data_IF_947543910188
#
_entry.id   IF_947543910188
#
_cell.length_a   1.000
_cell.length_b   1.000
_cell.length_c   1.000
_cell.angle_alpha   90.00
_cell.angle_beta   90.00
_cell.angle_gamma   90.00
#
_symmetry.space_group_name_H-M   'P 1'
#
loop_
_entity.id
_entity.type
_entity.pdbx_description
1 polymer ?
#
# COMPACT_ATOMS: atom_id res chain seq x y z
N UNK A 1 -1.36 0.55 -19.92
CA UNK A 1 -1.78 0.23 -18.52
C UNK A 1 -0.60 -0.74 -18.17
N UNK A 2 0.49 -1.94 -18.66
CA UNK A 2 1.08 -3.15 -18.32
C UNK A 2 2.61 -1.36 -16.83
N UNK A 3 2.71 -1.03 -17.94
CA UNK A 3 3.92 0.04 -17.58
C UNK A 3 3.32 0.63 -16.19
N UNK A 4 2.54 0.75 -16.04
CA UNK A 4 1.84 1.60 -14.98
C UNK A 4 1.92 0.67 -14.06
N UNK A 5 1.44 -0.36 -14.27
CA UNK A 5 0.78 -1.42 -13.05
C UNK A 5 2.81 -2.20 -12.34
N UNK A 6 3.28 -1.94 -13.39
CA UNK A 6 4.91 -2.29 -13.75
C UNK A 6 5.76 -1.73 -12.52
N UNK A 7 5.21 -0.16 -12.75
CA UNK A 7 6.30 0.84 -12.22
C UNK A 7 5.61 1.09 -10.63
N UNK A 8 4.02 1.26 -10.69
CA UNK A 8 3.63 1.62 -8.89
C UNK A 8 4.01 0.06 -8.30
N UNK A 9 3.54 -1.23 -9.05
CA UNK A 9 4.32 -2.19 -8.15
C UNK A 9 5.43 -2.23 -7.89
N UNK A 10 6.49 -1.45 -8.60
CA UNK A 10 8.17 -1.24 -7.89
C UNK A 10 8.06 -0.64 -7.15
N UNK A 11 7.45 0.43 -7.10
CA UNK A 11 7.31 1.32 -5.90
C UNK A 11 6.74 1.31 -4.45
N UNK A 12 5.85 0.36 -4.69
CA UNK A 12 4.85 -0.50 -3.49
C UNK A 12 6.37 -1.43 -3.11
N UNK A 13 7.06 -2.26 -3.72
CA UNK A 13 7.82 -3.36 -3.35
C UNK A 13 9.43 -2.44 -2.65
N UNK A 14 9.66 -1.24 -3.26
CA UNK A 14 10.93 -0.58 -2.72
C UNK A 14 10.39 0.11 -1.42
N UNK A 15 8.79 0.33 -1.07
CA UNK A 15 8.70 0.72 -0.42
C UNK A 15 8.49 -0.05 1.36
N UNK A 16 8.30 -0.83 0.74
CA UNK A 16 7.62 -2.36 1.85
C UNK A 16 9.64 -2.59 2.36
N UNK A 17 10.38 -2.96 1.05
CA UNK A 17 11.83 -3.54 1.42
C UNK A 17 12.24 -2.30 2.20
N UNK A 18 11.87 -0.89 2.33
CA UNK A 18 12.64 0.42 3.25
C UNK A 18 11.92 0.12 4.67
N UNK A 19 10.35 -0.56 4.47
CA UNK A 19 9.75 -0.25 5.77
C UNK A 19 10.76 -1.74 6.82
N UNK A 20 10.61 -2.67 6.17
CA UNK A 20 11.51 -4.13 6.37
C UNK A 20 12.82 -3.97 7.20
N UNK A 21 13.79 -3.06 6.10
CA UNK A 21 15.20 -2.79 6.79
C UNK A 21 15.17 -1.83 7.65
N UNK A 22 14.16 -0.83 7.65
CA UNK A 22 13.89 0.26 8.97
C UNK A 22 13.83 -0.61 10.19
N UNK A 23 12.51 -1.51 10.04
CA UNK A 23 12.11 -2.53 11.17
C UNK A 23 13.00 -3.69 11.74
N UNK A 24 13.96 -3.76 10.91
CA UNK A 24 15.11 -4.87 11.23
C UNK A 24 16.12 -4.75 12.16
N UNK A 25 16.40 -3.18 12.02
CA UNK A 25 17.34 -2.83 13.09
C UNK A 25 16.80 -2.44 14.28
N UNK A 26 17.35 -3.41 15.31
CA UNK A 26 17.37 -2.96 16.69
C UNK A 26 17.44 -2.09 17.46
N UNK A 27 15.99 -1.82 18.46
CA UNK A 27 16.34 -0.68 19.05
C UNK A 27 17.25 -0.40 20.19
N UNK A 28 18.39 1.11 20.12
CA UNK A 28 19.41 1.10 21.03
C UNK A 28 19.33 0.55 22.16
N UNK A 29 20.17 0.17 22.54
CA UNK A 29 20.87 -0.27 24.07
C UNK A 29 21.35 1.02 24.83
N UNK A 30 20.83 0.61 26.15
CA UNK A 30 20.57 1.60 27.18
C UNK A 30 22.11 2.43 27.25
N UNK A 31 22.82 1.62 26.92
CA UNK A 31 24.69 1.74 27.32
C UNK A 31 24.97 2.39 25.62
N UNK A 32 23.70 2.88 25.01
CA UNK A 32 24.22 3.63 23.59
C UNK A 32 23.86 4.90 23.38
N UNK A 33 22.87 5.34 24.38
CA UNK A 33 22.24 6.53 24.77
C UNK A 33 22.81 7.38 25.84
N UNK A 34 22.73 8.80 25.90
CA UNK A 34 22.84 10.17 26.36
C UNK A 34 22.16 10.10 27.59
N UNK A 35 23.07 10.38 28.54
CA UNK A 35 21.88 10.77 29.98
C UNK A 35 22.07 12.19 30.06
N UNK A 36 21.18 12.78 30.12
CA UNK A 36 21.17 14.64 30.05
C UNK A 36 20.25 14.68 31.07
N UNK A 37 21.06 15.74 32.13
CA UNK A 37 19.81 16.83 33.31
C UNK A 37 19.76 18.19 33.00
N UNK A 38 18.83 18.83 32.66
CA UNK A 38 18.55 20.22 32.36
C UNK A 38 17.40 20.99 33.07
N UNK A 39 17.37 22.08 32.53
CA UNK A 39 15.88 22.64 33.78
C UNK A 39 14.99 22.75 32.21
N UNK A 40 14.10 22.09 32.45
CA UNK A 40 12.22 22.22 31.70
C UNK A 40 12.15 23.43 31.49
N UNK A 41 11.35 23.76 30.01
CA UNK A 41 11.27 24.92 30.12
C UNK A 41 9.74 24.70 29.33
N UNK A 42 9.14 23.94 28.71
CA UNK A 42 8.08 24.01 27.97
C UNK A 42 8.01 22.67 27.36
N UNK A 43 6.24 22.16 27.05
CA UNK A 43 6.29 21.19 26.14
C UNK A 43 5.27 21.90 25.70
N UNK A 44 5.26 20.84 24.05
CA UNK A 44 4.64 21.48 22.77
C UNK A 44 4.16 19.64 22.36
N UNK A 45 2.74 19.36 22.80
CA UNK A 45 1.85 18.33 22.59
C UNK A 45 1.88 18.00 21.00
N UNK A 46 1.91 17.21 20.81
CA UNK A 46 1.56 16.49 19.05
C UNK A 46 0.68 17.52 18.31
N UNK A 47 0.86 17.88 17.20
CA UNK A 47 -0.06 19.16 16.83
C UNK A 47 -0.47 18.59 15.54
N UNK A 48 -0.66 17.09 15.27
CA UNK A 48 -1.20 16.39 13.79
C UNK A 48 -0.31 16.51 12.54
N UNK A 49 0.06 17.43 12.48
CA UNK A 49 1.45 18.20 11.05
C UNK A 49 2.34 17.49 11.26
N UNK A 50 3.57 17.14 12.23
CA UNK A 50 4.77 16.77 12.15
C UNK A 50 4.57 15.75 13.63
N UNK A 51 4.24 14.61 13.80
CA UNK A 51 4.25 13.54 14.05
C UNK A 51 4.88 12.97 15.96
N UNK A 52 5.52 14.21 16.39
CA UNK A 52 5.89 13.91 17.75
C UNK A 52 5.54 15.12 18.81
N UNK A 53 5.71 15.19 19.57
CA UNK A 53 5.40 16.07 21.22
C UNK A 53 6.78 16.36 21.55
N UNK A 54 7.34 17.79 22.21
CA UNK A 54 8.39 17.88 21.76
C UNK A 54 8.54 18.64 23.38
N UNK A 55 10.00 18.02 24.02
CA UNK A 55 10.19 18.91 25.21
C UNK A 55 11.33 19.95 25.11
N UNK A 56 11.47 20.76 25.38
CA UNK A 56 12.10 21.98 25.38
C UNK A 56 12.97 22.15 26.66
N UNK A 57 14.58 22.23 26.53
CA UNK A 57 14.92 23.22 27.93
C UNK A 57 15.33 24.46 27.76
N UNK A 58 15.53 24.91 28.93
CA UNK A 58 16.15 26.45 28.89
C UNK A 58 17.21 26.74 28.41
N UNK A 59 18.17 25.74 28.25
CA UNK A 59 19.32 25.89 27.21
C UNK A 59 18.80 26.04 25.69
N UNK A 60 17.95 26.33 24.94
CA UNK A 60 17.15 26.14 24.03
C UNK A 60 17.31 24.49 22.99
N UNK A 61 17.76 23.30 24.10
CA UNK A 61 17.98 22.21 23.14
C UNK A 61 16.37 21.80 23.57
N UNK A 62 16.36 20.80 21.71
CA UNK A 62 14.83 20.43 22.05
C UNK A 62 14.77 19.19 21.80
N UNK A 63 13.97 17.64 22.59
CA UNK A 63 14.11 16.71 22.50
C UNK A 63 12.48 16.23 22.16
N UNK A 64 12.55 15.06 21.57
CA UNK A 64 11.41 14.30 21.52
C UNK A 64 10.57 13.61 21.44
N UNK A 65 9.51 13.06 22.39
CA UNK A 65 8.56 11.84 22.59
C UNK A 65 8.43 11.10 21.92
N UNK A 66 9.03 9.80 22.08
CA UNK A 66 8.31 8.55 21.33
C UNK A 66 7.18 8.25 21.65
N UNK A 67 6.12 8.29 20.52
CA UNK A 67 4.80 7.67 19.73
C UNK A 67 3.78 7.62 21.15
N UNK A 68 3.52 9.02 21.42
CA UNK A 68 2.24 9.27 22.74
C UNK A 68 1.26 8.61 22.19
N UNK A 69 0.76 7.82 21.19
CA UNK A 69 -0.20 6.83 21.13
C UNK A 69 -0.44 5.66 21.80
N UNK A 70 0.76 5.31 22.71
CA UNK A 70 0.67 4.16 23.38
C UNK A 70 0.25 4.67 24.86
N UNK A 71 0.16 5.34 25.23
CA UNK A 71 0.02 6.21 26.39
C UNK A 71 1.10 5.71 27.42
N UNK A 72 2.25 5.43 26.91
CA UNK A 72 3.53 5.47 27.83
C UNK A 72 4.13 6.87 28.53
N UNK A 73 3.67 7.41 28.03
CA UNK A 73 4.10 9.20 28.40
C UNK A 73 3.19 9.84 29.68
N UNK A 74 3.42 9.68 31.10
CA UNK A 74 2.59 10.13 31.76
C UNK A 74 1.99 11.62 31.83
N UNK A 75 2.10 12.20 30.10
CA UNK A 75 1.73 13.98 29.89
C UNK A 75 0.89 14.40 31.39
N UNK A 76 -0.32 14.21 31.36
CA UNK A 76 -1.06 14.80 32.25
C UNK A 76 -0.09 15.00 33.87
N UNK A 77 0.08 13.85 34.24
CA UNK A 77 0.87 13.83 35.88
C UNK A 77 1.92 15.04 35.73
N UNK A 78 2.93 15.17 33.88
CA UNK A 78 4.22 15.56 34.20
C UNK A 78 3.36 17.17 34.24
N UNK A 79 2.65 17.53 32.97
CA UNK A 79 2.36 19.18 33.35
C UNK A 79 1.87 19.41 34.73
N UNK A 80 1.23 18.85 35.18
CA UNK A 80 0.87 19.09 36.60
C UNK A 80 2.00 19.34 37.26
N UNK A 81 3.04 18.57 37.21
CA UNK A 81 3.67 18.75 38.36
C UNK A 81 5.12 18.99 38.33
N UNK A 82 5.99 18.87 36.66
CA UNK A 82 6.71 19.82 36.63
C UNK A 82 6.14 21.02 35.84
N UNK A 83 7.16 22.45 37.10
CA UNK A 83 7.14 23.52 36.78
C UNK A 83 8.60 24.01 35.87
N UNK A 84 8.72 24.92 34.94
CA UNK A 84 9.39 25.64 34.35
C UNK A 84 10.97 25.74 35.62
N UNK A 85 11.65 26.00 34.69
CA UNK A 85 13.05 25.60 35.34
C UNK A 85 13.07 24.84 36.10
N UNK A 86 12.27 23.99 36.67
CA UNK A 86 12.81 22.57 36.94
C UNK A 86 13.83 21.70 36.57
N UNK A 87 14.62 20.91 37.04
CA UNK A 87 15.50 20.03 36.70
C UNK A 87 14.53 18.49 36.51
N UNK A 88 14.91 18.39 35.48
CA UNK A 88 14.52 16.75 34.92
C UNK A 88 15.78 16.36 33.98
N UNK A 89 15.85 14.76 34.20
CA UNK A 89 16.61 14.14 33.93
C UNK A 89 16.46 13.62 32.85
N UNK A 90 16.98 13.28 31.28
CA UNK A 90 16.47 12.66 30.28
C UNK A 90 17.53 11.50 29.50
N UNK A 91 16.98 10.36 29.54
CA UNK A 91 17.65 9.36 28.64
C UNK A 91 17.33 9.76 27.20
N UNK A 92 18.36 10.02 26.43
CA UNK A 92 17.87 10.51 25.19
C UNK A 92 18.89 9.53 24.55
N UNK A 93 18.01 8.77 23.40
CA UNK A 93 18.69 8.35 22.00
C UNK A 93 19.03 9.43 20.72
N UNK A 94 20.29 9.46 20.53
CA UNK A 94 21.00 10.24 19.58
C UNK A 94 21.40 9.80 18.15
N UNK A 95 21.26 8.17 18.70
CA UNK A 95 22.46 7.59 17.47
C UNK A 95 21.38 7.75 15.58
N UNK A 96 20.08 7.74 15.69
CA UNK A 96 19.65 8.11 14.97
C UNK A 96 19.63 9.58 14.45
N UNK A 97 19.82 10.55 15.13
CA UNK A 97 20.01 12.13 14.56
C UNK A 97 18.77 12.69 15.30
N UNK A 98 17.74 11.72 16.12
CA UNK A 98 16.96 12.33 16.11
C UNK A 98 16.79 11.89 17.77
N UNK A 99 16.64 13.33 18.46
CA UNK A 99 16.79 13.49 19.45
C UNK A 99 16.10 12.98 20.81
N UNK A 100 15.75 11.32 20.94
CA UNK A 100 14.32 10.97 21.01
C UNK A 100 14.22 10.64 22.10
N UNK A 101 13.25 11.03 23.43
CA UNK A 101 13.49 10.73 24.89
C UNK A 101 13.02 9.17 24.91
N UNK A 102 13.78 8.47 26.07
CA UNK A 102 13.42 7.36 26.07
C UNK A 102 13.39 7.22 27.51
N UNK A 103 13.87 8.53 28.49
CA UNK A 103 13.08 8.34 29.74
C UNK A 103 13.13 10.14 30.16
N UNK A 104 11.91 9.90 31.23
CA UNK A 104 12.03 11.54 31.52
C UNK A 104 11.83 11.04 32.89
N UNK A 105 12.55 12.05 33.96
CA UNK A 105 12.33 11.97 35.31
C UNK A 105 12.34 13.45 35.73
N UNK A 106 11.70 13.48 36.98
CA UNK A 106 11.95 14.72 37.52
C UNK A 106 11.84 14.55 39.56
N UNK A 107 13.08 14.74 40.10
CA UNK A 107 13.50 14.13 41.15
C UNK A 107 13.27 12.68 41.42
N UNK A 108 12.17 12.31 41.93
CA UNK A 108 11.99 11.09 42.49
C UNK A 108 10.71 9.69 41.49
N UNK A 109 10.31 11.37 40.76
CA UNK A 109 9.24 10.42 40.01
C UNK A 109 9.64 10.37 38.53
N UNK A 110 9.15 9.25 38.03
CA UNK A 110 9.31 8.93 36.91
C UNK A 110 8.48 8.73 35.85
N UNK A 111 8.39 9.89 34.60
CA UNK A 111 6.93 10.44 34.25
C UNK A 111 6.92 9.36 32.62
N UNK A 112 8.13 8.79 32.21
CA UNK A 112 8.28 8.36 30.85
C UNK A 112 9.60 6.92 31.30
N UNK A 113 9.35 5.73 31.70
CA UNK A 113 10.24 4.64 32.36
C UNK A 113 10.50 4.24 30.53
N UNK A 114 12.36 3.86 30.77
CA UNK A 114 13.23 3.49 29.64
C UNK A 114 12.41 2.28 29.32
N UNK A 115 11.92 1.36 30.44
CA UNK A 115 11.48 -0.09 29.98
C UNK A 115 10.20 0.07 29.30
N UNK A 116 9.31 1.18 29.52
CA UNK A 116 7.79 0.85 28.66
C UNK A 116 8.42 1.80 27.34
N UNK A 117 9.31 3.17 26.75
CA UNK A 117 9.55 3.25 25.51
C UNK A 117 10.41 2.65 24.88
N UNK A 118 11.08 1.55 25.36
CA UNK A 118 12.16 0.51 24.50
C UNK A 118 11.41 -0.17 23.89
N UNK A 119 9.80 -1.04 25.32
CA UNK A 119 8.91 -2.16 24.50
C UNK A 119 8.00 -1.33 23.47
N UNK A 120 7.43 -0.07 23.42
CA UNK A 120 7.18 0.69 22.36
C UNK A 120 7.85 0.87 21.23
N UNK A 121 9.15 1.17 21.22
CA UNK A 121 9.69 1.19 19.97
C UNK A 121 9.79 -0.28 19.51
N UNK A 122 10.39 -1.19 20.34
CA UNK A 122 10.17 -2.82 19.79
C UNK A 122 9.07 -3.29 19.19
N UNK A 123 8.07 -2.67 20.06
CA UNK A 123 6.51 -3.21 19.29
C UNK A 123 6.42 -2.46 17.77
N UNK A 124 6.79 -1.19 17.59
CA UNK A 124 6.80 -0.25 16.52
C UNK A 124 7.15 -1.20 15.66
N UNK A 125 8.63 -1.67 15.77
CA UNK A 125 9.79 -2.33 14.73
C UNK A 125 8.84 -3.59 14.61
N UNK A 126 8.38 -4.34 15.18
CA UNK A 126 7.61 -5.80 15.27
C UNK A 126 6.33 -5.75 14.19
N UNK A 127 5.69 -4.13 14.20
CA UNK A 127 4.56 -4.24 13.61
C UNK A 127 5.09 -3.52 12.12
N UNK A 128 5.95 -2.90 11.77
CA UNK A 128 6.83 -2.65 11.07
C UNK A 128 7.27 -4.01 10.08
N UNK A 129 7.78 -4.73 10.55
CA UNK A 129 8.14 -6.37 10.70
C UNK A 129 6.99 -7.08 9.53
N UNK A 130 5.50 -7.02 10.29
CA UNK A 130 4.48 -7.82 9.85
C UNK A 130 4.05 -6.69 8.72
N UNK A 131 4.05 -6.05 8.70
CA UNK A 131 3.42 -4.85 7.53
C UNK A 131 4.47 -4.97 5.96
N UNK A 132 5.53 -4.33 6.42
CA UNK A 132 6.47 -4.49 5.44
C UNK A 132 6.32 -6.13 4.58
N UNK A 133 6.84 -7.52 5.35
CA UNK A 133 6.57 -8.66 4.71
C UNK A 133 5.21 -8.48 3.77
N UNK A 134 3.91 -7.96 4.60
CA UNK A 134 3.03 -8.47 3.90
C UNK A 134 2.46 -7.68 2.61
N UNK A 135 3.30 -6.32 2.61
CA UNK A 135 3.27 -5.08 1.44
C UNK A 135 4.19 -6.13 0.41
N UNK A 136 5.52 -6.84 0.79
CA UNK A 136 6.30 -7.97 0.40
C UNK A 136 5.75 -8.44 -0.49
N UNK A 137 4.63 -9.17 0.26
CA UNK A 137 4.19 -10.61 -0.14
C UNK A 137 3.20 -10.19 -1.44
N UNK A 138 2.53 -8.86 -1.35
CA UNK A 138 1.46 -8.59 -2.18
C UNK A 138 2.15 -8.11 -3.44
N UNK A 139 3.37 -7.31 -3.53
CA UNK A 139 4.36 -6.84 -4.40
C UNK A 139 4.63 -8.04 -5.59
N UNK A 140 4.77 -9.12 -4.47
CA UNK A 140 5.45 -9.98 -5.26
C UNK A 140 4.81 -10.66 -6.50
N UNK A 141 2.97 -10.85 -5.67
CA UNK A 141 1.79 -11.55 -6.32
C UNK A 141 1.66 -10.13 -7.64
N UNK A 142 1.88 -9.18 -6.89
CA UNK A 142 1.06 -7.74 -8.53
C UNK A 142 2.26 -8.27 -9.10
N UNK A 143 3.77 -8.63 -8.98
CA UNK A 143 4.83 -8.17 -10.22
C UNK A 143 4.48 -9.61 -11.17
N UNK A 144 3.87 -11.03 -10.23
CA UNK A 144 3.78 -12.21 -10.51
C UNK A 144 2.55 -12.57 -11.88
N UNK A 145 1.67 -12.32 -11.24
CA UNK A 145 0.50 -11.45 -11.79
C UNK A 145 0.39 -10.71 -13.05
N UNK A 146 0.96 -9.66 -12.99
CA UNK A 146 1.40 -8.74 -13.99
C UNK A 146 2.07 -9.60 -15.44
N UNK A 147 2.61 -10.88 -15.32
CA UNK A 147 3.60 -11.18 -15.74
C UNK A 147 2.18 -12.02 -17.08
N UNK A 148 1.70 -12.54 -16.31
CA UNK A 148 0.52 -13.69 -16.74
C UNK A 148 -1.34 -12.69 -17.18
N UNK A 149 -1.21 -11.39 -17.25
CA UNK A 149 -1.82 -10.50 -18.08
C UNK A 149 -1.50 -10.46 -19.01
N UNK A 150 -1.90 -11.34 -19.83
CA UNK A 150 -2.02 -11.43 -21.66
C UNK A 150 -2.80 -10.46 -21.82
N UNK A 151 -2.74 -9.66 -22.76
CA UNK A 151 -3.50 -8.83 -23.63
C UNK A 151 -4.75 -9.75 -24.17
N UNK A 152 -5.76 -9.21 -23.93
CA UNK A 152 -7.25 -9.71 -24.87
C UNK A 152 -6.32 -9.83 -26.24
N UNK A 153 -6.98 -10.80 -27.05
CA UNK A 153 -6.19 -10.99 -28.37
C UNK A 153 -7.46 -11.38 -29.21
N UNK A 154 -7.83 -11.06 -30.31
CA UNK A 154 -8.47 -12.21 -31.94
C UNK A 154 -7.22 -12.56 -32.52
N UNK A 155 -6.99 -13.90 -32.60
CA UNK A 155 -6.41 -14.23 -34.04
C UNK A 155 -7.51 -14.81 -35.09
N UNK A 156 -7.46 -14.23 -36.11
CA UNK A 156 -8.12 -14.09 -37.20
C UNK A 156 -7.84 -15.57 -37.81
N UNK A 157 -8.39 -16.90 -38.43
CA UNK A 157 -8.13 -17.44 -39.19
C UNK A 157 -8.69 -17.87 -40.32
N UNK A 158 -8.72 -16.73 -41.54
CA UNK A 158 -10.05 -17.10 -42.18
C UNK A 158 -10.11 -18.03 -43.29
N UNK A 159 -8.65 -18.64 -43.72
CA UNK A 159 -8.89 -20.14 -44.48
C UNK A 159 -9.78 -21.55 -43.55
N UNK A 160 -9.91 -21.02 -41.71
CA UNK A 160 -10.36 -22.11 -41.23
C UNK A 160 -11.94 -21.38 -40.76
N UNK A 161 -12.41 -20.68 -41.46
CA UNK A 161 -13.70 -19.72 -41.15
C UNK A 161 -13.67 -19.80 -39.52
N UNK A 162 -12.56 -19.21 -39.07
CA UNK A 162 -13.09 -19.49 -37.42
C UNK A 162 -11.96 -18.48 -36.79
N UNK A 163 -11.98 -17.80 -36.16
CA UNK A 163 -11.04 -16.86 -35.17
C UNK A 163 -10.74 -17.81 -33.43
N UNK A 164 -9.76 -16.98 -32.82
CA UNK A 164 -9.43 -17.59 -31.88
C UNK A 164 -9.45 -16.19 -30.80
N UNK A 165 -10.31 -16.05 -30.19
CA UNK A 165 -10.27 -15.61 -28.88
C UNK A 165 -9.27 -15.80 -27.58
N UNK A 166 -8.63 -15.17 -27.21
CA UNK A 166 -7.87 -14.91 -25.82
C UNK A 166 -7.94 -13.97 -25.15
N UNK A 167 -8.68 -14.67 -24.12
CA UNK A 167 -8.91 -13.29 -22.68
C UNK A 167 -7.95 -13.09 -21.72
N UNK A 168 -7.93 -12.10 -21.34
CA UNK A 168 -6.69 -11.69 -20.40
C UNK A 168 -5.94 -12.91 -19.43
N UNK A 169 -7.19 -13.81 -19.17
CA UNK A 169 -6.48 -14.62 -17.99
C UNK A 169 -5.63 -16.17 -18.84
N UNK A 170 -5.42 -15.74 -20.12
CA UNK A 170 -4.85 -16.73 -20.94
C UNK A 170 -6.06 -18.09 -21.69
N UNK A 171 -6.76 -18.03 -21.09
CA UNK A 171 -8.26 -19.01 -21.69
C UNK A 171 -8.16 -18.62 -23.33
N UNK A 172 -8.13 -19.37 -23.97
CA UNK A 172 -8.43 -19.80 -25.69
C UNK A 172 -9.75 -20.02 -25.99
N UNK A 173 -10.35 -19.36 -26.55
CA UNK A 173 -11.89 -20.20 -27.43
C UNK A 173 -11.86 -19.90 -28.77
N UNK A 174 -11.70 -21.39 -29.72
CA UNK A 174 -11.72 -21.22 -31.04
C UNK A 174 -13.45 -21.13 -31.51
N UNK A 175 -13.52 -20.21 -32.27
CA UNK A 175 -15.04 -20.15 -32.24
C UNK A 175 -15.22 -19.83 -34.13
N UNK A 176 -16.09 -20.50 -34.43
CA UNK A 176 -16.41 -20.34 -35.56
C UNK A 176 -17.44 -19.41 -35.81
N UNK A 177 -17.19 -18.50 -37.22
CA UNK A 177 -17.99 -17.41 -37.93
C UNK A 177 -19.61 -18.39 -38.07
N UNK A 178 -19.84 -19.61 -38.41
CA UNK A 178 -21.22 -19.76 -38.71
C UNK A 178 -22.14 -20.10 -37.63
N UNK A 179 -20.97 -20.54 -36.54
CA UNK A 179 -22.16 -20.90 -34.99
C UNK A 179 -22.39 -19.61 -34.51
N UNK A 180 -22.41 -18.24 -34.71
CA UNK A 180 -22.70 -17.37 -34.15
C UNK A 180 -23.66 -17.03 -34.67
N UNK A 181 -24.78 -17.14 -33.85
CA UNK A 181 -26.28 -16.81 -34.49
C UNK A 181 -26.57 -14.75 -34.90
N UNK A 182 -26.04 -14.21 -33.52
CA UNK A 182 -25.98 -12.98 -33.95
C UNK A 182 -25.12 -11.97 -32.65
N UNK A 183 -24.81 -10.61 -33.59
CA UNK A 183 -23.91 -10.44 -32.39
C UNK A 183 -24.39 -8.65 -31.63
N UNK A 184 -24.41 -7.91 -30.95
CA UNK A 184 -24.28 -6.26 -30.70
C UNK A 184 -23.00 -5.65 -29.48
N UNK A 185 -23.04 -5.01 -30.23
CA UNK A 185 -22.08 -4.02 -29.92
C UNK A 185 -22.37 -3.15 -28.59
N UNK A 186 -21.52 -2.49 -27.95
CA UNK A 186 -21.88 -1.58 -26.66
C UNK A 186 -20.20 -1.04 -26.27
N UNK A 187 -20.74 0.01 -25.78
CA UNK A 187 -19.79 0.80 -25.40
C UNK A 187 -18.59 -0.46 -24.55
N UNK A 188 -18.86 -0.75 -23.70
CA UNK A 188 -17.89 -1.57 -22.48
C UNK A 188 -17.67 -3.02 -23.33
N UNK A 189 -18.67 -3.52 -24.38
CA UNK A 189 -18.31 -4.83 -24.79
C UNK A 189 -18.95 -5.08 -26.03
N UNK A 190 -18.41 -5.81 -27.01
CA UNK A 190 -19.20 -6.75 -28.16
C UNK A 190 -19.60 -7.72 -27.36
N UNK A 191 -21.05 -8.48 -27.81
CA UNK A 191 -21.52 -9.74 -27.12
C UNK A 191 -22.12 -10.32 -28.26
N UNK A 192 -21.78 -11.36 -28.57
CA UNK A 192 -22.45 -12.54 -29.22
C UNK A 192 -23.01 -13.81 -28.43
N UNK A 193 -23.93 -14.73 -29.37
CA UNK A 193 -24.66 -15.26 -29.14
C UNK A 193 -23.95 -16.74 -29.42
N UNK A 194 -23.15 -17.66 -29.36
CA UNK A 194 -22.69 -18.63 -29.68
C UNK A 194 -22.91 -20.53 -29.11
N UNK A 195 -23.56 -20.96 -29.93
CA UNK A 195 -24.32 -22.65 -29.56
C UNK A 195 -25.03 -21.87 -27.89
N UNK A 196 -26.22 -21.23 -28.23
CA UNK A 196 -27.01 -20.80 -27.14
C UNK A 196 -26.81 -20.37 -26.37
N UNK A 197 -25.29 -19.66 -26.13
CA UNK A 197 -24.54 -19.07 -24.93
C UNK A 197 -24.36 -17.85 -25.58
N UNK A 198 -24.29 -17.04 -24.28
CA UNK A 198 -23.65 -15.51 -24.56
C UNK A 198 -21.81 -15.45 -24.11
N UNK A 199 -21.18 -14.62 -25.17
CA UNK A 199 -19.88 -14.72 -25.32
C UNK A 199 -19.91 -12.97 -25.09
N UNK A 200 -19.04 -12.68 -24.40
CA UNK A 200 -18.16 -11.08 -23.99
C UNK A 200 -16.92 -10.93 -24.72
N UNK A 201 -16.70 -10.57 -25.60
CA UNK A 201 -15.67 -9.69 -26.17
C UNK A 201 -15.01 -8.21 -25.87
N UNK A 202 -14.32 -8.34 -24.81
CA UNK A 202 -13.44 -6.73 -24.78
C UNK A 202 -13.46 -6.30 -25.96
N UNK A 203 -13.74 -4.69 -26.40
CA UNK A 203 -14.05 -3.88 -27.02
C UNK A 203 -11.88 -3.79 -27.28
N UNK A 204 -11.57 -3.69 -26.30
CA UNK A 204 -10.42 -2.96 -26.28
C UNK A 204 -8.73 -4.08 -26.63
N UNK A 205 -9.64 -5.74 -26.77
CA UNK A 205 -8.67 -6.73 -27.84
C UNK A 205 -7.98 -6.87 -29.14
N UNK A 206 -6.82 -6.74 -28.80
CA UNK A 206 -6.04 -6.66 -29.86
C UNK A 206 -6.53 -7.45 -31.36
N UNK A 207 -6.69 -6.62 -32.37
CA UNK A 207 -7.37 -7.00 -33.71
C UNK A 207 -9.18 -7.12 -33.59
N UNK A 208 -9.46 -6.48 -32.70
CA UNK A 208 -11.14 -6.26 -32.56
C UNK A 208 -11.82 -5.60 -33.53
N UNK A 209 -10.71 -4.26 -34.02
CA UNK A 209 -11.73 -3.60 -35.30
C UNK A 209 -11.46 -4.49 -36.60
N UNK A 210 -10.19 -5.78 -37.24
CA UNK A 210 -10.67 -6.01 -38.41
C UNK A 210 -11.47 -7.24 -37.58
N UNK A 211 -11.81 -7.68 -36.57
CA UNK A 211 -12.79 -8.68 -36.34
C UNK A 211 -13.93 -8.57 -36.34
N UNK A 212 -14.94 -7.42 -35.89
CA UNK A 212 -15.49 -6.79 -36.27
C UNK A 212 -15.65 -6.52 -37.70
N UNK A 213 -15.17 -5.95 -38.64
CA UNK A 213 -14.89 -6.47 -39.68
C UNK A 213 -15.60 -7.44 -40.58
N UNK A 214 -14.63 -8.74 -40.26
CA UNK A 214 -15.04 -10.01 -40.68
C UNK A 214 -16.33 -10.40 -40.23
N UNK A 215 -17.07 -9.95 -39.21
CA UNK A 215 -18.51 -10.67 -38.60
C UNK A 215 -19.68 -9.60 -39.62
N UNK A 216 -19.11 -8.80 -40.07
CA UNK A 216 -19.75 -7.99 -40.96
C UNK A 216 -19.49 -8.23 -42.62
N UNK A 217 -19.26 -8.96 -42.95
CA UNK A 217 -18.48 -9.25 -43.95
C UNK A 217 -19.06 -10.78 -44.36
N UNK A 218 -18.99 -11.71 -43.22
CA UNK A 218 -19.58 -12.75 -43.21
C UNK A 218 -21.32 -12.55 -42.88
N UNK A 219 -22.35 -11.43 -42.62
CA UNK A 219 -23.33 -11.38 -42.89
C UNK A 219 -24.18 -11.79 -41.52
N UNK A 220 -23.08 -11.84 -40.42
CA UNK A 220 -23.34 -11.80 -39.26
C UNK A 220 -24.24 -11.40 -38.52
N UNK A 221 -26.27 -11.68 -38.18
CA UNK A 221 -26.60 -11.09 -38.07
C UNK A 221 -26.26 -9.70 -36.84
N UNK A 222 -26.33 -8.50 -36.38
CA UNK A 222 -26.44 -7.45 -35.79
C UNK A 222 -27.62 -7.19 -35.27
N UNK A 223 -27.98 -6.57 -33.88
CA UNK A 223 -29.26 -6.83 -33.25
C UNK A 223 -29.02 -5.37 -32.18
N UNK A 224 -30.10 -4.55 -32.70
CA UNK A 224 -29.63 -2.76 -32.31
C UNK A 224 -30.81 -2.38 -31.16
N UNK A 225 -31.69 -3.98 -30.92
CA UNK A 225 -32.53 -3.65 -29.79
C UNK A 225 -31.96 -3.97 -28.03
N UNK A 226 -32.80 -3.91 -27.52
CA UNK A 226 -32.22 -4.11 -26.42
C UNK A 226 -32.85 -5.67 -25.74
N UNK A 227 -31.97 -6.60 -26.13
CA UNK A 227 -32.36 -7.85 -25.96
C UNK A 227 -32.75 -7.87 -24.12
N UNK A 228 -33.40 -8.15 -23.42
CA UNK A 228 -34.05 -8.02 -21.96
C UNK A 228 -33.39 -9.47 -21.73
N UNK A 229 -31.82 -9.11 -21.34
CA UNK A 229 -31.00 -10.27 -20.38
C UNK A 229 -32.00 -10.69 -18.81
N UNK A 230 -32.77 -11.46 -18.97
CA UNK A 230 -33.37 -11.87 -17.20
C UNK A 230 -32.11 -12.70 -16.67
N UNK A 231 -31.33 -12.28 -15.59
CA UNK A 231 -30.73 -12.98 -15.14
C UNK A 231 -30.74 -14.40 -14.05
#
# INVERSE_FOLDING_TARGET
MRIIVLFVSSCVLFLGIFILHDSLTPPPEKSEMSSISGEFDHYVPDGGKYPKAELHLTNGSVYFIVNPEYQVFAEDAFLKNVKKRQEIDLIVDSTSGSNFIMMIKSGKVTYLSFRDAYNSERQDKIWGLVLGSIILLLSIMCLGGGIHLTSWSITLNESNDNFIYKTAFGRTYTIFYHDISYYKTGKLALIFKYNGKFFVVNPYAENYRPFLHILIKKDVKKIFKRVNIRY
#
